data_IF_270963630911
#
_entry.id   IF_270963630911
#
_cell.length_a   1.000
_cell.length_b   1.000
_cell.length_c   1.000
_cell.angle_alpha   90.00
_cell.angle_beta   90.00
_cell.angle_gamma   90.00
#
_symmetry.space_group_name_H-M   'P 1'
#
loop_
_entity.id
_entity.type
_entity.pdbx_description
1 polymer ?
#
# COMPACT_ATOMS: atom_id res chain seq x y z
N UNK A 1 9.31 31.56 5.23
CA UNK A 1 8.40 30.75 4.26
C UNK A 1 9.54 30.24 3.32
N UNK A 2 9.23 28.70 4.02
CA UNK A 2 10.49 27.71 3.22
C UNK A 2 9.67 26.96 2.23
N UNK A 3 10.54 26.86 1.05
CA UNK A 3 9.76 25.97 -0.36
C UNK A 3 9.33 24.73 -0.10
N UNK A 4 7.90 24.73 0.71
CA UNK A 4 7.10 22.98 1.20
C UNK A 4 6.85 22.19 0.18
N UNK A 5 6.77 22.77 -1.13
CA UNK A 5 6.19 22.39 -2.06
C UNK A 5 6.61 20.58 -2.64
N UNK A 6 7.78 20.81 -2.85
CA UNK A 6 8.86 19.55 -2.58
C UNK A 6 8.77 18.10 -1.84
N UNK A 7 8.90 18.74 -0.39
CA UNK A 7 8.59 18.23 0.76
C UNK A 7 7.06 17.26 0.61
N UNK A 8 6.05 18.62 0.40
CA UNK A 8 4.75 18.08 0.50
C UNK A 8 4.15 16.84 -0.65
N UNK A 9 5.11 17.30 -1.69
CA UNK A 9 4.76 16.39 -3.48
C UNK A 9 5.38 14.59 -2.56
N UNK A 10 6.04 14.58 -1.54
CA UNK A 10 7.46 13.75 -1.41
C UNK A 10 6.61 12.66 -0.74
N UNK A 11 5.75 13.28 0.70
CA UNK A 11 5.25 12.67 1.44
C UNK A 11 4.17 12.15 1.08
N UNK A 12 3.04 12.85 -0.19
CA UNK A 12 1.37 12.64 -0.68
C UNK A 12 1.88 11.32 -1.36
N UNK A 13 3.41 11.37 -1.95
CA UNK A 13 3.97 9.98 -2.63
C UNK A 13 3.64 8.58 -1.92
N UNK A 14 4.82 8.96 -1.31
CA UNK A 14 5.00 8.02 0.34
C UNK A 14 3.32 7.49 1.19
N UNK A 15 2.71 8.67 1.45
CA UNK A 15 1.78 7.92 2.25
C UNK A 15 0.51 6.91 0.92
N UNK A 16 0.54 7.78 -0.63
CA UNK A 16 -0.12 6.79 -1.23
C UNK A 16 0.27 5.16 -1.90
N UNK A 17 1.65 5.01 -2.03
CA UNK A 17 2.43 4.25 -1.94
C UNK A 17 2.02 2.99 -0.62
N UNK A 18 2.36 3.56 0.41
CA UNK A 18 2.12 2.94 1.67
C UNK A 18 0.85 2.23 1.93
N UNK A 19 -0.43 3.21 1.21
CA UNK A 19 -1.95 3.01 1.14
C UNK A 19 -1.73 1.57 0.30
N UNK A 20 -1.43 1.73 -0.66
CA UNK A 20 -1.29 0.53 -1.79
C UNK A 20 -0.88 -0.62 -1.79
N UNK A 21 0.17 -0.42 -0.71
CA UNK A 21 1.35 -1.56 -0.51
C UNK A 21 0.82 -2.09 0.73
N UNK A 22 0.32 -1.41 2.06
CA UNK A 22 -0.54 -2.11 2.91
C UNK A 22 -1.64 -2.90 2.22
N UNK A 23 -2.53 -2.22 1.80
CA UNK A 23 -3.75 -3.42 1.10
C UNK A 23 -3.48 -4.77 0.60
N UNK A 24 -2.43 -4.78 -0.01
CA UNK A 24 -1.66 -5.89 -0.61
C UNK A 24 -1.17 -6.75 0.30
N UNK A 25 -0.38 -6.30 1.46
CA UNK A 25 0.45 -6.76 2.27
C UNK A 25 -0.49 -7.27 3.49
N UNK A 26 -1.78 -6.91 3.91
CA UNK A 26 -2.51 -7.14 4.71
C UNK A 26 -3.49 -7.94 3.91
N UNK A 27 -3.84 -8.08 2.60
CA UNK A 27 -4.65 -9.00 1.65
C UNK A 27 -3.93 -10.52 1.82
N UNK A 28 -2.40 -10.45 1.22
CA UNK A 28 -1.63 -11.30 1.48
C UNK A 28 -1.16 -11.83 2.68
N UNK A 29 -1.06 -11.35 3.68
CA UNK A 29 -0.88 -11.71 5.15
C UNK A 29 -2.37 -12.41 5.55
N UNK A 30 -3.15 -12.46 5.48
CA UNK A 30 -4.57 -12.46 6.06
C UNK A 30 -4.95 -14.11 4.56
N UNK A 31 -4.45 -13.87 3.87
CA UNK A 31 -4.34 -14.85 2.85
C UNK A 31 -3.64 -16.34 3.41
N UNK A 32 -1.84 -16.44 3.85
CA UNK A 32 -1.50 -16.60 4.09
C UNK A 32 -1.73 -17.58 5.10
N UNK A 33 -1.88 -16.42 6.47
CA UNK A 33 -2.94 -17.27 7.92
C UNK A 33 -4.05 -17.86 7.84
N UNK A 34 -4.73 -17.61 6.70
CA UNK A 34 -6.38 -18.56 5.91
C UNK A 34 -5.57 -19.55 5.40
N UNK A 35 -4.12 -19.89 4.84
CA UNK A 35 -4.21 -20.99 4.27
C UNK A 35 -4.41 -21.04 2.79
N UNK A 36 -5.06 -19.72 2.12
CA UNK A 36 -5.57 -19.49 0.61
C UNK A 36 -4.03 -19.46 -0.33
N UNK A 37 -4.69 -19.39 -1.23
CA UNK A 37 -3.79 -19.03 -2.54
C UNK A 37 -3.15 -17.12 -2.80
N UNK A 38 -2.56 -16.53 -2.74
CA UNK A 38 -1.81 -15.41 -3.07
C UNK A 38 -2.64 -14.88 -3.73
N UNK A 39 -3.34 -15.16 -4.53
CA UNK A 39 -4.69 -14.92 -6.07
C UNK A 39 -5.32 -15.36 -6.33
N UNK A 40 -6.08 -15.50 -5.64
CA UNK A 40 -7.27 -16.60 -5.53
C UNK A 40 -8.76 -15.63 -6.64
N UNK A 41 -8.36 -14.72 -7.07
CA UNK A 41 -9.28 -14.44 -8.17
C UNK A 41 -9.58 -12.97 -8.53
N UNK A 42 -9.05 -11.95 -7.34
CA UNK A 42 -9.27 -10.33 -7.57
C UNK A 42 -7.78 -9.99 -7.39
N UNK A 43 -7.21 -9.57 -8.00
CA UNK A 43 -6.19 -7.77 -8.09
C UNK A 43 -6.71 -7.09 -8.10
N UNK A 44 -8.08 -6.91 -7.84
CA UNK A 44 -8.73 -5.69 -8.33
C UNK A 44 -10.00 -5.37 -7.13
#
# INVERSE_FOLDING_TARGET
MHGTTKQTAVLLLVIGLGFVLSRLAVRGFMNVLIGGTMFGGDFL
#
